data_IF_305107184978
#
_entry.id   IF_305107184978
#
_cell.length_a   1.000
_cell.length_b   1.000
_cell.length_c   1.000
_cell.angle_alpha   90.00
_cell.angle_beta   90.00
_cell.angle_gamma   90.00
#
_symmetry.space_group_name_H-M   'P 1'
#
loop_
_entity.id
_entity.type
_entity.pdbx_description
1 polymer ?
#
# COMPACT_ATOMS: atom_id res chain seq x y z
N UNK A 1 20.77 -16.61 30.76
CA UNK A 1 19.97 -15.06 30.90
C UNK A 1 18.87 -14.67 30.29
N UNK A 2 18.15 -13.97 31.50
CA UNK A 2 16.81 -13.75 31.53
C UNK A 2 16.65 -12.54 30.92
N UNK A 3 15.62 -13.18 29.91
CA UNK A 3 15.28 -11.62 29.28
C UNK A 3 14.50 -11.02 30.09
N UNK A 4 14.68 -9.35 29.70
CA UNK A 4 13.65 -8.18 30.57
C UNK A 4 11.90 -8.46 30.52
N UNK A 5 11.51 -8.45 31.66
CA UNK A 5 9.74 -8.87 31.78
C UNK A 5 9.43 -7.25 31.08
N UNK A 6 9.57 -6.46 30.69
CA UNK A 6 8.83 -5.19 30.49
C UNK A 6 9.96 -4.23 28.96
N UNK A 7 9.03 -5.01 27.69
CA UNK A 7 9.01 -4.16 26.53
C UNK A 7 7.90 -3.01 26.36
N UNK A 8 8.39 -1.98 25.94
CA UNK A 8 7.09 -1.17 25.93
C UNK A 8 6.89 -0.82 24.59
N UNK A 9 5.86 -0.96 24.38
CA UNK A 9 5.23 -0.85 23.33
C UNK A 9 4.84 0.66 22.57
N UNK A 10 5.75 1.18 21.56
CA UNK A 10 5.71 2.62 20.77
C UNK A 10 4.40 2.46 20.06
N UNK A 11 3.48 3.34 19.88
CA UNK A 11 1.94 3.11 19.51
C UNK A 11 2.42 3.38 17.90
N UNK A 12 1.12 2.77 17.59
CA UNK A 12 0.44 3.01 16.14
C UNK A 12 0.83 4.34 15.60
N UNK A 13 1.20 5.15 14.56
CA UNK A 13 2.08 6.28 14.44
C UNK A 13 0.82 6.40 13.36
N UNK A 14 0.23 7.56 12.67
CA UNK A 14 -0.59 7.99 11.86
C UNK A 14 0.24 7.86 10.49
N UNK A 15 -0.34 7.54 9.65
CA UNK A 15 0.55 7.69 7.99
C UNK A 15 0.93 8.87 7.75
N UNK A 16 0.34 10.25 8.23
CA UNK A 16 0.64 11.87 8.08
C UNK A 16 2.06 11.82 9.24
N UNK A 17 2.73 10.88 10.12
CA UNK A 17 3.63 10.73 11.38
C UNK A 17 4.75 9.87 10.60
N UNK A 18 4.33 8.88 9.83
CA UNK A 18 4.95 8.03 9.14
C UNK A 18 5.77 8.41 7.95
N UNK A 19 4.79 9.78 7.19
CA UNK A 19 5.29 10.26 5.69
C UNK A 19 5.09 11.37 5.70
N UNK A 20 6.09 12.40 5.88
CA UNK A 20 5.56 13.74 5.85
C UNK A 20 5.33 14.51 4.63
N UNK A 21 3.89 15.24 4.39
CA UNK A 21 3.54 15.45 3.37
C UNK A 21 4.82 16.66 2.39
N UNK A 22 5.98 16.14 2.11
CA UNK A 22 7.05 17.00 2.02
C UNK A 22 6.68 17.34 0.14
N UNK A 23 7.10 18.29 -0.15
CA UNK A 23 7.02 19.02 -1.97
C UNK A 23 8.40 17.75 -2.32
N UNK A 24 7.91 16.80 -3.33
CA UNK A 24 9.12 15.73 -3.99
C UNK A 24 9.24 16.71 -5.01
N UNK A 25 10.65 16.57 -6.04
CA UNK A 25 10.43 16.84 -7.67
C UNK A 25 10.02 15.22 -7.86
N UNK A 26 8.93 15.70 -8.96
CA UNK A 26 8.60 14.62 -9.99
C UNK A 26 9.48 14.26 -11.00
N UNK A 27 9.04 12.79 -11.17
CA UNK A 27 9.77 12.04 -12.69
C UNK A 27 8.60 11.33 -13.14
N UNK A 28 8.18 10.87 -14.44
CA UNK A 28 7.94 9.87 -15.46
C UNK A 28 9.47 9.47 -15.90
N UNK A 29 9.42 7.94 -15.87
CA UNK A 29 10.81 7.49 -16.24
C UNK A 29 10.27 7.65 -17.86
N UNK A 30 11.11 7.50 -18.30
CA UNK A 30 10.76 7.17 -20.47
C UNK A 30 10.00 8.59 -20.93
N UNK A 31 9.37 9.58 -20.05
CA UNK A 31 9.11 10.78 -20.54
C UNK A 31 6.98 10.53 -20.90
N UNK A 32 6.86 9.23 -20.37
CA UNK A 32 5.46 8.96 -21.25
C UNK A 32 4.87 8.21 -20.10
N UNK A 33 3.70 7.82 -20.42
CA UNK A 33 2.65 7.21 -19.69
C UNK A 33 1.90 5.93 -20.60
N UNK A 34 2.73 6.10 -21.85
CA UNK A 34 2.27 4.61 -22.81
C UNK A 34 3.16 4.04 -22.62
N UNK A 35 2.61 2.52 -22.03
CA UNK A 35 3.38 1.54 -21.71
C UNK A 35 3.98 1.26 -20.54
N UNK A 36 4.51 0.45 -20.63
CA UNK A 36 5.48 0.13 -18.91
C UNK A 36 6.52 0.58 -18.53
N UNK A 37 5.93 2.10 -18.43
CA UNK A 37 7.38 3.04 -18.00
C UNK A 37 7.87 2.72 -16.64
N UNK A 38 7.67 1.83 -15.62
CA UNK A 38 8.50 0.88 -14.71
C UNK A 38 8.55 -0.11 -14.70
N UNK A 39 9.32 -1.36 -15.21
CA UNK A 39 9.32 -1.97 -15.62
C UNK A 39 10.56 -2.52 -15.79
N UNK A 40 11.40 -1.87 -16.58
CA UNK A 40 12.95 -3.01 -17.25
C UNK A 40 13.04 -1.14 -17.43
N UNK A 41 14.77 -1.12 -16.37
CA UNK A 41 15.79 -0.05 -16.84
C UNK A 41 15.70 0.81 -15.83
N UNK A 42 15.15 1.02 -15.04
CA UNK A 42 15.20 2.01 -14.24
C UNK A 42 16.05 1.89 -13.42
N UNK A 43 16.70 3.00 -13.27
CA UNK A 43 18.09 3.49 -12.59
C UNK A 43 17.85 4.66 -11.77
N UNK A 44 18.89 4.28 -10.80
CA UNK A 44 19.18 5.23 -9.24
C UNK A 44 19.13 6.86 -9.77
N UNK A 45 19.32 6.93 -11.27
CA UNK A 45 19.88 8.62 -11.19
C UNK A 45 18.11 9.22 -11.77
N UNK A 46 17.19 8.84 -12.03
CA UNK A 46 16.01 9.19 -12.70
C UNK A 46 15.20 8.89 -10.70
N UNK A 47 15.07 8.45 -10.13
CA UNK A 47 14.31 8.26 -9.21
C UNK A 47 14.57 8.37 -8.01
N UNK A 48 15.79 8.55 -7.97
CA UNK A 48 16.80 8.75 -6.45
C UNK A 48 16.60 10.28 -6.25
N UNK A 49 15.51 10.75 -4.55
CA UNK A 49 14.89 11.56 -3.96
C UNK A 49 13.89 12.22 -4.85
N UNK A 50 13.19 11.11 -5.61
CA UNK A 50 12.01 11.64 -6.15
C UNK A 50 10.27 10.89 -6.24
N UNK A 51 9.31 11.60 -6.50
CA UNK A 51 8.46 11.19 -6.82
C UNK A 51 8.33 10.32 -8.20
N UNK A 52 7.86 9.13 -8.09
CA UNK A 52 7.69 8.68 -9.70
C UNK A 52 6.84 8.26 -9.73
N UNK A 53 6.19 8.57 -11.18
CA UNK A 53 4.94 8.45 -11.80
C UNK A 53 5.10 7.25 -12.87
N UNK A 54 4.20 6.31 -12.55
CA UNK A 54 4.20 5.00 -13.12
C UNK A 54 2.85 4.48 -13.75
N UNK A 55 2.67 4.12 -14.87
CA UNK A 55 1.28 3.29 -15.57
C UNK A 55 1.01 2.11 -15.29
N UNK A 56 0.07 1.41 -14.87
CA UNK A 56 -0.32 0.06 -14.40
C UNK A 56 -0.36 -0.78 -15.19
N UNK A 57 0.06 -0.34 -16.64
CA UNK A 57 0.56 -1.58 -17.54
C UNK A 57 1.96 -2.18 -17.41
N UNK A 58 3.13 -1.45 -16.61
CA UNK A 58 3.81 -1.37 -15.99
C UNK A 58 4.39 -2.57 -14.95
N UNK A 59 3.16 -3.01 -14.59
CA UNK A 59 3.05 -4.49 -13.74
C UNK A 59 2.59 -4.52 -12.54
N UNK A 60 2.60 -5.03 -10.78
CA UNK A 60 2.71 -5.16 -9.52
C UNK A 60 3.39 -3.53 -8.94
N UNK A 61 2.24 -2.99 -8.43
CA UNK A 61 2.29 -1.83 -8.24
C UNK A 61 3.32 -1.66 -6.85
N UNK A 62 3.55 -3.11 -5.96
CA UNK A 62 3.83 -3.55 -4.93
C UNK A 62 5.47 -3.74 -5.27
N UNK A 63 6.00 -4.45 -5.97
CA UNK A 63 6.56 -4.94 -6.74
C UNK A 63 7.93 -3.72 -7.27
N UNK A 64 6.98 -2.77 -8.17
CA UNK A 64 7.73 -1.22 -8.63
C UNK A 64 7.65 -0.47 -7.87
N UNK A 65 7.12 -0.55 -6.64
CA UNK A 65 7.35 0.56 -5.51
C UNK A 65 8.29 0.02 -4.60
N UNK A 66 8.52 -1.63 -4.55
CA UNK A 66 9.68 -1.67 -3.54
C UNK A 66 10.75 -1.61 -4.43
N UNK A 67 11.12 -2.12 -6.33
CA UNK A 67 11.86 -0.92 -6.86
C UNK A 67 12.32 -0.04 -6.40
N UNK A 68 11.84 1.22 -6.89
CA UNK A 68 11.86 2.82 -6.45
C UNK A 68 12.12 3.14 -5.56
N UNK A 69 11.26 2.38 -4.28
CA UNK A 69 12.29 2.55 -2.99
C UNK A 69 13.59 2.31 -2.82
N UNK A 70 13.99 0.81 -2.96
CA UNK A 70 15.43 0.37 -3.41
C UNK A 70 16.31 1.33 -3.99
N UNK A 71 15.95 2.09 -5.50
CA UNK A 71 16.59 3.00 -5.78
C UNK A 71 16.71 4.37 -5.27
N UNK A 72 16.37 4.29 -3.98
CA UNK A 72 16.17 5.90 -3.20
C UNK A 72 14.80 6.62 -3.70
N UNK A 73 14.05 6.12 -4.21
CA UNK A 73 13.41 6.98 -4.59
C UNK A 73 11.63 6.97 -3.52
N UNK A 74 11.08 8.15 -3.09
CA UNK A 74 10.65 8.86 -2.10
C UNK A 74 9.04 8.71 -2.24
N UNK A 75 8.61 8.59 -3.26
CA UNK A 75 7.10 8.34 -3.42
C UNK A 75 6.74 8.10 -4.86
N UNK A 76 5.45 7.03 -4.93
CA UNK A 76 4.95 6.53 -6.34
C UNK A 76 3.68 7.40 -6.53
N UNK A 77 3.32 7.75 -7.77
CA UNK A 77 2.04 7.75 -8.56
C UNK A 77 1.83 6.65 -9.40
N UNK A 78 0.68 5.69 -9.02
CA UNK A 78 0.51 4.71 -10.24
C UNK A 78 -1.12 5.43 -10.96
N UNK A 79 -0.98 5.32 -12.19
CA UNK A 79 -1.97 5.75 -13.20
C UNK A 79 -2.71 4.66 -13.78
N UNK A 80 -3.67 4.62 -13.77
CA UNK A 80 -4.63 3.08 -14.61
C UNK A 80 -4.60 3.81 -16.10
N UNK A 81 -4.47 2.46 -16.70
CA UNK A 81 -4.54 2.24 -18.55
C UNK A 81 -6.03 3.14 -18.66
N UNK A 82 -6.49 3.78 -19.85
CA UNK A 82 -7.55 4.10 -20.18
C UNK A 82 -8.99 3.53 -20.30
N UNK A 83 -8.62 2.07 -20.76
CA UNK A 83 -9.74 1.30 -20.41
C UNK A 83 -10.44 0.72 -18.63
N UNK A 84 -9.55 0.99 -17.70
CA UNK A 84 -9.48 1.07 -16.43
C UNK A 84 -10.50 2.00 -15.70
N UNK A 85 -10.44 2.56 -16.13
CA UNK A 85 -11.69 3.69 -16.32
C UNK A 85 -11.33 4.50 -14.37
N UNK A 86 -12.30 4.87 -14.17
CA UNK A 86 -12.74 5.35 -12.41
C UNK A 86 -12.31 4.52 -11.32
N UNK A 87 -11.63 3.04 -11.75
CA UNK A 87 -11.19 1.95 -11.15
C UNK A 87 -10.05 1.92 -10.29
N UNK A 88 -9.97 2.51 -9.21
CA UNK A 88 -8.71 2.60 -8.24
C UNK A 88 -8.73 1.40 -7.06
N UNK A 89 -7.26 1.33 -7.23
CA UNK A 89 -7.19 0.27 -6.40
C UNK A 89 -6.24 0.65 -4.98
N UNK A 90 -6.67 0.34 -3.71
CA UNK A 90 -6.41 0.78 -2.60
C UNK A 90 -4.89 -0.44 -2.02
N UNK A 91 -3.70 -0.24 -2.40
CA UNK A 91 -2.69 -1.03 -2.66
C UNK A 91 -1.75 -0.12 -1.13
N UNK A 92 -0.88 -1.10 -1.15
CA UNK A 92 -0.21 -0.09 0.02
C UNK A 92 1.38 -1.15 -0.16
N UNK A 93 2.23 -0.69 -1.07
CA UNK A 93 3.66 -0.44 -1.11
C UNK A 93 4.30 0.26 0.16
N UNK A 94 5.85 -0.67 -0.01
CA UNK A 94 6.74 0.31 1.28
C UNK A 94 7.04 1.45 1.03
N UNK A 95 6.19 2.49 0.81
CA UNK A 95 6.56 4.06 0.39
C UNK A 95 5.32 4.53 0.44
N UNK A 96 5.24 6.14 0.25
CA UNK A 96 3.75 6.92 -0.16
C UNK A 96 3.39 6.69 -1.26
N UNK A 97 2.17 6.53 -1.52
CA UNK A 97 1.88 6.38 -2.75
C UNK A 97 0.29 6.92 -2.78
N UNK A 98 0.03 7.06 -4.23
CA UNK A 98 -1.74 7.51 -4.56
C UNK A 98 -1.84 6.71 -6.12
N UNK A 99 -2.89 5.84 -6.34
CA UNK A 99 -3.65 5.77 -7.42
C UNK A 99 -4.39 6.64 -7.96
N UNK A 100 -4.02 6.93 -9.36
CA UNK A 100 -4.58 7.95 -10.11
C UNK A 100 -5.75 7.25 -10.91
N UNK A 101 -6.76 7.76 -11.63
CA UNK A 101 -7.64 7.48 -12.88
C UNK A 101 -6.90 8.09 -13.88
N UNK A 102 -6.97 7.41 -15.33
CA UNK A 102 -6.12 7.86 -16.39
C UNK A 102 -5.91 9.50 -16.77
N UNK A 103 -7.23 9.51 -16.76
CA UNK A 103 -7.46 11.12 -16.88
C UNK A 103 -6.89 12.28 -15.80
N UNK A 104 -6.80 11.79 -14.93
CA UNK A 104 -6.32 12.27 -13.46
C UNK A 104 -4.90 12.75 -13.78
N UNK A 105 -4.25 11.17 -13.76
CA UNK A 105 -3.02 10.40 -14.31
C UNK A 105 -2.48 11.50 -15.46
N UNK A 106 -2.68 11.84 -16.64
CA UNK A 106 -3.17 12.33 -17.45
C UNK A 106 -2.55 14.06 -17.53
N UNK A 107 -3.40 14.35 -16.78
CA UNK A 107 -3.03 15.69 -16.64
C UNK A 107 -1.41 15.96 -15.51
N UNK A 108 -1.96 15.07 -14.98
CA UNK A 108 -0.07 15.00 -14.03
C UNK A 108 0.46 15.31 -14.73
N UNK A 109 0.88 14.23 -15.61
CA UNK A 109 2.12 14.08 -16.92
C UNK A 109 2.38 14.62 -17.65
N UNK A 110 1.28 15.60 -18.21
CA UNK A 110 1.51 17.00 -18.83
C UNK A 110 1.64 17.66 -18.19
N UNK A 111 1.66 18.24 -17.00
CA UNK A 111 1.58 18.89 -15.73
C UNK A 111 3.49 18.82 -15.72
N UNK A 112 3.73 17.16 -15.51
CA UNK A 112 5.58 16.84 -15.55
C UNK A 112 5.85 17.32 -16.51
N UNK A 113 5.83 17.17 -17.70
CA UNK A 113 6.40 17.25 -19.18
C UNK A 113 6.24 19.37 -19.21
N UNK A 114 5.71 19.79 -19.35
CA UNK A 114 5.36 21.22 -19.29
C UNK A 114 6.22 21.84 -18.45
N UNK A 115 6.89 21.95 -17.50
CA UNK A 115 7.24 22.60 -16.05
C UNK A 115 8.46 21.81 -15.95
N UNK A 116 9.91 23.12 -15.80
CA UNK A 116 11.14 22.70 -16.04
C UNK A 116 11.29 22.03 -14.38
N UNK A 117 10.53 22.47 -13.38
CA UNK A 117 10.98 21.57 -12.19
C UNK A 117 9.54 21.47 -11.61
N UNK A 118 9.60 19.78 -12.15
CA UNK A 118 7.98 19.54 -11.15
C UNK A 118 8.00 19.15 -9.95
N UNK A 119 7.08 19.68 -9.02
CA UNK A 119 6.66 19.18 -7.69
C UNK A 119 5.38 19.02 -7.10
N UNK A 120 5.56 17.89 -6.39
CA UNK A 120 4.27 17.91 -5.49
C UNK A 120 4.12 16.88 -4.13
N UNK A 121 3.34 17.14 -3.64
CA UNK A 121 2.96 16.44 -2.42
C UNK A 121 1.74 15.48 -2.00
N UNK A 122 2.36 14.35 -1.47
CA UNK A 122 1.20 13.61 -0.96
C UNK A 122 0.76 13.57 0.24
N UNK A 123 -0.77 13.95 0.29
CA UNK A 123 -1.10 14.33 1.88
C UNK A 123 -2.49 13.09 1.93
N UNK A 124 -2.15 12.40 2.99
CA UNK A 124 -3.02 11.35 3.40
C UNK A 124 -4.29 11.90 4.03
N UNK A 125 -6.04 11.95 3.58
CA UNK A 125 -6.94 12.43 4.36
C UNK A 125 -7.58 11.33 4.66
N UNK A 126 -6.93 10.11 4.90
CA UNK A 126 -7.29 8.97 5.22
C UNK A 126 -9.26 8.37 4.46
N UNK A 127 -10.08 7.73 5.01
CA UNK A 127 -10.95 7.51 3.94
C UNK A 127 -12.18 8.88 3.58
N UNK A 128 -12.58 8.74 2.72
CA UNK A 128 -13.08 10.27 1.80
C UNK A 128 -14.49 9.72 1.16
N UNK A 129 -15.82 9.98 1.76
CA UNK A 129 -16.86 9.19 1.13
C UNK A 129 -18.06 10.17 0.09
N UNK A 130 -18.79 9.74 -0.72
CA UNK A 130 -19.65 10.64 -1.21
C UNK A 130 -18.60 10.78 -2.69
N UNK A 131 -17.59 10.11 -3.38
CA UNK A 131 -17.01 10.63 -4.26
C UNK A 131 -17.66 10.44 -5.34
N UNK A 132 -17.49 11.20 -6.74
CA UNK A 132 -18.27 10.75 -8.09
C UNK A 132 -17.14 10.47 -8.82
N UNK A 133 -17.57 9.37 -10.38
CA UNK A 133 -19.13 9.21 -9.95
C UNK A 133 -19.07 7.52 -9.40
N UNK A 134 -20.57 7.53 -7.93
CA UNK A 134 -20.06 6.38 -8.01
C UNK A 134 -21.93 5.70 -8.15
N UNK A 135 -22.65 4.90 -7.60
CA UNK A 135 -21.29 3.33 -8.09
C UNK A 135 -21.17 3.58 -9.61
N UNK A 136 -20.20 2.84 -10.19
CA UNK A 136 -19.50 2.17 -11.41
C UNK A 136 -19.28 0.92 -11.42
N UNK A 137 -19.29 -0.07 -12.53
CA UNK A 137 -19.02 -1.31 -12.80
C UNK A 137 -17.41 -1.00 -12.71
N UNK A 138 -16.55 -1.81 -11.82
CA UNK A 138 -15.00 -2.00 -12.04
C UNK A 138 -14.85 -2.72 -13.03
N UNK A 139 -13.49 -1.78 -13.47
CA UNK A 139 -12.89 -2.61 -14.98
C UNK A 139 -12.70 -4.20 -14.99
N UNK A 140 -12.45 -4.58 -14.26
CA UNK A 140 -12.06 -6.08 -14.33
C UNK A 140 -13.52 -7.02 -13.69
N UNK A 141 -14.78 -6.28 -13.39
CA UNK A 141 -15.82 -6.81 -13.24
C UNK A 141 -16.35 -7.46 -15.19
N UNK A 142 -16.27 -9.33 -14.81
CA UNK A 142 -16.47 -9.99 -15.91
C UNK A 142 -18.07 -9.66 -16.37
N UNK A 143 -18.32 -9.30 -18.02
CA UNK A 143 -19.21 -9.05 -18.59
C UNK A 143 -19.89 -9.70 -19.62
N UNK A 144 -21.17 -10.06 -19.52
CA UNK A 144 -21.89 -11.03 -20.64
C UNK A 144 -21.61 -10.44 -22.39
N UNK A 145 -22.45 -11.36 -22.73
CA UNK A 145 -23.66 -12.69 -22.23
C UNK A 145 -22.76 -13.79 -21.97
N UNK A 146 -23.91 -14.54 -21.23
CA UNK A 146 -23.33 -15.77 -20.73
C UNK A 146 -22.81 -16.73 -22.41
N UNK A 147 -22.04 -17.53 -22.26
CA UNK A 147 -21.07 -18.05 -22.78
C UNK A 147 -22.03 -19.86 -23.14
N UNK A 148 -22.75 -20.15 -21.49
CA UNK A 148 -23.42 -21.40 -21.69
C UNK A 148 -24.98 -21.15 -22.62
N UNK A 149 -25.68 -20.08 -22.39
CA UNK A 149 -26.87 -19.67 -22.69
C UNK A 149 -27.32 -18.10 -22.85
N UNK A 150 -27.02 -18.16 -24.36
CA UNK A 150 -27.21 -17.02 -24.85
C UNK A 150 -28.70 -16.10 -24.40
N UNK A 151 -29.28 -16.93 -23.91
CA UNK A 151 -30.93 -16.71 -23.73
C UNK A 151 -31.33 -16.47 -22.55
N UNK A 152 -30.00 -16.21 -21.49
CA UNK A 152 -30.40 -16.03 -19.94
C UNK A 152 -28.81 -14.83 -19.89
N UNK A 153 -29.82 -13.80 -19.71
CA UNK A 153 -28.22 -12.71 -19.73
C UNK A 153 -27.76 -12.73 -17.89
N UNK A 154 -26.61 -12.26 -18.02
CA UNK A 154 -25.27 -12.25 -16.96
C UNK A 154 -24.63 -10.88 -17.27
N UNK A 155 -24.25 -10.30 -15.92
CA UNK A 155 -24.56 -10.73 -14.93
C UNK A 155 -25.94 -10.28 -14.43
N UNK A 156 -26.72 -10.69 -13.26
CA UNK A 156 -28.24 -10.53 -12.62
C UNK A 156 -27.99 -9.01 -11.73
N UNK A 157 -27.19 -9.12 -10.90
CA UNK A 157 -26.71 -8.09 -9.96
C UNK A 157 -25.26 -7.21 -9.87
N UNK A 158 -25.56 -6.04 -9.24
CA UNK A 158 -24.57 -5.49 -8.87
C UNK A 158 -24.35 -5.01 -7.58
N UNK A 159 -23.01 -5.38 -6.63
CA UNK A 159 -22.54 -4.99 -5.90
C UNK A 159 -21.49 -4.27 -5.54
N UNK A 160 -21.08 -3.60 -3.93
CA UNK A 160 -19.93 -3.40 -3.50
C UNK A 160 -18.71 -4.32 -3.69
N UNK A 161 -17.63 -4.07 -4.53
CA UNK A 161 -16.62 -5.02 -4.69
C UNK A 161 -15.11 -4.23 -4.95
N UNK A 162 -14.94 -3.35 -4.81
CA UNK A 162 -13.69 -2.32 -5.10
C UNK A 162 -13.10 -1.93 -3.55
N UNK A 163 -11.73 -2.04 -3.45
CA UNK A 163 -11.37 -1.79 -2.02
C UNK A 163 -12.11 -1.92 -0.68
N UNK A 164 -12.88 -3.11 -0.47
CA UNK A 164 -13.47 -3.55 0.61
C UNK A 164 -12.65 -4.24 1.45
N UNK A 165 -12.34 -3.50 2.89
CA UNK A 165 -12.15 -3.77 3.28
C UNK A 165 -12.94 -5.07 4.40
N UNK A 166 -12.03 -5.75 4.89
CA UNK A 166 -12.38 -7.35 5.44
C UNK A 166 -11.44 -8.03 6.36
N UNK A 167 -11.69 -8.75 7.30
CA UNK A 167 -10.60 -8.99 8.26
C UNK A 167 -9.76 -9.61 7.67
N UNK A 168 -8.12 -9.58 7.95
CA UNK A 168 -6.95 -10.56 7.25
C UNK A 168 -5.90 -11.09 8.62
N UNK A 169 -5.78 -11.83 8.25
CA UNK A 169 -4.72 -12.92 9.34
C UNK A 169 -3.14 -12.04 9.69
N UNK A 170 -2.93 -12.14 10.57
CA UNK A 170 -1.31 -11.03 11.47
C UNK A 170 -0.70 -11.54 10.39
N UNK A 171 0.15 -10.48 9.91
CA UNK A 171 1.80 -10.86 9.56
C UNK A 171 3.00 -10.04 10.34
N UNK A 172 3.80 -10.85 10.75
CA UNK A 172 5.18 -10.92 11.28
C UNK A 172 6.63 -10.75 10.18
N UNK A 173 6.99 -9.71 10.05
CA UNK A 173 8.24 -9.35 9.13
C UNK A 173 9.25 -8.86 10.33
N UNK A 174 10.45 -9.18 9.19
CA UNK A 174 12.09 -8.97 9.63
C UNK A 174 12.59 -9.31 10.68
N UNK A 175 11.67 -10.62 11.68
CA UNK A 175 12.17 -11.35 12.38
C UNK A 175 12.40 -12.58 12.05
N UNK A 176 13.94 -12.98 11.62
CA UNK A 176 14.40 -14.39 10.96
C UNK A 176 15.00 -15.00 12.00
N UNK A 177 15.61 -14.41 12.89
CA UNK A 177 15.93 -15.60 13.89
C UNK A 177 15.40 -15.89 15.21
N UNK A 178 13.86 -15.33 15.24
CA UNK A 178 13.49 -15.22 16.26
C UNK A 178 11.71 -15.70 16.00
N UNK A 179 11.00 -16.53 16.30
CA UNK A 179 9.67 -17.27 16.21
C UNK A 179 8.77 -15.92 17.45
N UNK A 180 7.26 -15.83 16.68
CA UNK A 180 6.97 -14.61 17.24
C UNK A 180 5.47 -15.52 17.32
N UNK A 181 5.24 -15.44 18.56
CA UNK A 181 3.63 -15.68 18.69
C UNK A 181 3.03 -14.95 19.42
N UNK A 182 2.10 -14.54 18.80
CA UNK A 182 1.06 -13.19 19.18
C UNK A 182 -0.82 -13.99 19.41
N UNK A 183 -1.05 -14.01 20.35
CA UNK A 183 -2.42 -14.70 21.38
C UNK A 183 -3.13 -13.19 21.89
N UNK A 184 -4.06 -13.22 21.04
CA UNK A 184 -4.85 -13.72 20.49
C UNK A 184 -4.81 -13.62 19.06
N UNK A 185 -4.85 -14.27 18.03
CA UNK A 185 -4.52 -13.65 16.37
C UNK A 185 -5.07 -12.57 15.68
N UNK A 186 -6.11 -12.93 16.55
CA UNK A 186 -7.21 -11.37 16.20
C UNK A 186 -7.87 -11.21 17.06
N UNK A 187 -8.46 -9.44 17.07
CA UNK A 187 -8.34 -8.83 18.15
C UNK A 187 -10.03 -8.48 17.42
N UNK A 188 -10.97 -9.03 18.45
CA UNK A 188 -12.51 -8.37 17.78
C UNK A 188 -13.03 -7.76 18.97
N UNK A 189 -13.55 -6.11 18.20
CA UNK A 189 -13.52 -4.91 18.71
C UNK A 189 -15.42 -4.62 18.06
N UNK A 190 -16.16 -4.13 19.46
CA UNK A 190 -18.08 -4.47 19.23
C UNK A 190 -18.17 -3.03 18.48
N UNK A 191 -17.48 -2.28 18.71
CA UNK A 191 -16.98 -0.71 18.33
C UNK A 191 -18.16 0.31 19.28
N UNK A 192 -17.57 -0.41 20.26
CA UNK A 192 -17.80 0.54 21.45
C UNK A 192 -16.42 1.73 21.71
N UNK A 193 -17.16 3.63 21.60
CA UNK A 193 -15.88 3.89 22.08
C UNK A 193 -15.41 3.71 23.50
N UNK A 194 -13.96 4.01 23.09
CA UNK A 194 -13.27 3.49 24.25
C UNK A 194 -12.96 1.86 25.06
N UNK A 195 -13.18 0.97 23.71
CA UNK A 195 -13.09 -0.16 24.06
C UNK A 195 -11.36 -0.64 23.93
N UNK A 196 -10.82 -1.28 25.03
CA UNK A 196 -9.74 -2.00 24.91
C UNK A 196 -9.19 -3.38 24.67
N UNK A 197 -8.45 -3.36 24.05
CA UNK A 197 -8.40 -5.12 23.61
C UNK A 197 -6.79 -5.68 24.23
N UNK A 198 -6.47 -6.40 24.75
CA UNK A 198 -4.83 -6.69 25.38
C UNK A 198 -4.62 -8.07 24.44
N UNK A 199 -3.37 -8.31 24.01
CA UNK A 199 -2.69 -9.18 23.51
C UNK A 199 -1.36 -9.67 24.03
N UNK A 200 -0.95 -10.81 24.01
CA UNK A 200 0.36 -11.42 25.02
C UNK A 200 1.05 -11.66 23.44
N UNK A 201 2.41 -11.23 22.89
CA UNK A 201 3.74 -11.54 22.40
C UNK A 201 4.71 -12.45 22.84
N UNK A 202 4.75 -13.46 22.62
CA UNK A 202 5.89 -14.25 22.96
C UNK A 202 6.75 -14.27 21.89
N UNK A 203 8.00 -14.48 22.45
CA UNK A 203 9.25 -14.63 21.35
C UNK A 203 10.04 -15.62 21.92
N UNK A 204 10.53 -16.36 21.15
CA UNK A 204 10.96 -17.92 21.40
C UNK A 204 12.65 -17.41 20.20
N UNK A 205 13.40 -17.82 20.74
CA UNK A 205 14.67 -18.51 19.85
C UNK A 205 14.69 -19.33 18.63
N UNK A 206 14.87 -19.22 17.66
CA UNK A 206 15.00 -19.93 16.52
C UNK A 206 15.94 -20.27 15.99
N UNK A 207 17.57 -19.39 15.55
CA UNK A 207 18.27 -19.71 15.33
C UNK A 207 19.31 -19.98 16.32
N UNK A 208 19.87 -20.84 16.48
CA UNK A 208 21.27 -21.04 17.83
C UNK A 208 22.85 -19.80 17.63
N UNK A 209 22.62 -19.14 16.77
CA UNK A 209 23.54 -17.77 16.64
C UNK A 209 22.49 -16.70 15.67
N UNK A 210 21.72 -16.01 16.73
CA UNK A 210 21.10 -15.06 16.43
C UNK A 210 22.54 -13.52 15.71
N UNK A 211 22.12 -12.49 15.18
CA UNK A 211 22.34 -11.35 14.96
C UNK A 211 22.80 -10.51 16.65
N UNK A 212 23.55 -9.66 16.60
CA UNK A 212 23.63 -8.82 17.83
C UNK A 212 22.66 -8.42 18.23
N UNK A 213 21.37 -8.06 16.96
CA UNK A 213 20.30 -6.64 16.99
C UNK A 213 19.47 -7.15 15.57
N UNK A 214 18.56 -7.28 16.13
CA UNK A 214 17.34 -7.10 15.01
C UNK A 214 16.21 -6.70 14.88
N UNK A 215 15.68 -5.81 14.23
CA UNK A 215 14.74 -5.06 13.32
C UNK A 215 13.52 -5.14 12.77
N UNK A 216 12.19 -5.56 13.41
CA UNK A 216 10.88 -5.62 12.64
C UNK A 216 9.77 -5.28 12.98
N UNK A 217 8.52 -5.72 12.91
CA UNK A 217 7.34 -5.12 13.46
C UNK A 217 6.26 -6.22 13.20
N UNK A 218 5.03 -6.02 14.31
CA UNK A 218 3.85 -6.63 14.09
C UNK A 218 2.75 -5.68 13.28
N UNK A 219 2.09 -5.88 12.69
CA UNK A 219 0.90 -5.26 11.70
C UNK A 219 0.20 -6.05 12.26
N UNK A 220 -0.92 -4.93 12.40
CA UNK A 220 -2.42 -5.12 13.09
C UNK A 220 -2.94 -4.55 11.71
N UNK A 221 -3.85 -4.94 10.80
CA UNK A 221 -4.66 -4.41 10.17
C UNK A 221 -5.97 -4.67 10.42
N UNK A 222 -7.00 -3.82 10.12
CA UNK A 222 -8.44 -3.38 11.13
C UNK A 222 -8.93 -3.26 9.38
N UNK A 223 -10.01 -3.19 8.99
CA UNK A 223 -10.93 -2.52 7.90
C UNK A 223 -9.85 -1.12 7.65
N UNK A 224 -9.87 0.04 8.69
CA UNK A 224 -9.63 1.26 8.38
C UNK A 224 -8.82 1.83 8.93
N UNK A 225 -7.71 0.48 9.53
CA UNK A 225 -6.57 1.28 10.03
C UNK A 225 -5.31 0.25 10.26
N UNK A 226 -4.42 0.27 9.69
CA UNK A 226 -2.98 -0.34 10.13
C UNK A 226 -2.50 0.27 11.37
N UNK A 227 -2.22 -1.12 12.17
CA UNK A 227 -0.85 -0.30 13.29
C UNK A 227 0.18 -0.96 13.09
N UNK A 228 1.51 -0.53 13.00
CA UNK A 228 2.38 -1.31 13.10
C UNK A 228 2.95 -1.24 14.36
N UNK A 229 3.31 -1.76 14.64
CA UNK A 229 4.63 -1.72 15.85
C UNK A 229 5.56 -2.05 15.91
N UNK A 230 6.91 -1.02 15.65
CA UNK A 230 8.02 -2.00 15.64
C UNK A 230 8.39 -2.31 16.66
N UNK A 231 9.59 -3.69 16.40
CA UNK A 231 10.32 -4.58 17.07
C UNK A 231 12.00 -4.30 17.10
N UNK A 232 12.12 -4.15 18.36
CA UNK A 232 14.18 -4.19 17.83
C UNK A 232 13.66 -5.49 19.32
N UNK A 233 14.79 -6.49 18.53
CA UNK A 233 15.45 -7.50 19.43
C UNK A 233 17.07 -7.52 19.59
N UNK A 234 17.33 -7.47 20.79
CA UNK A 234 18.89 -7.42 21.22
C UNK A 234 18.53 -8.76 22.10
N UNK A 235 20.08 -9.49 21.60
CA UNK A 235 20.02 -10.64 22.23
C UNK A 235 21.01 -11.29 22.91
#
# INVERSE_FOLDING_TARGET
MRLPRNATLVSAQALDDCYPSDSLPMTIPDGSLDGPNCWQGLVEAEVKGKMVICSIESGSSILIGDNIKSLGGLAMLMVNGELDGYTTMAEAPNLPMSYLNYINGSSVAHYVNATQTPVASIIFKGTVFKVFPAPTVAYFSSRGPNSQSRAVLKPDILGPGVNILAAWPIQVDGLESVAVEVLPETLDFSGKINESKSFNISFSKKITHPPTQEEGHLLWISDTKSVRIPILILV
#
